data_IF_310953491784
#
_entry.id   IF_310953491784
#
_cell.length_a   1.000
_cell.length_b   1.000
_cell.length_c   1.000
_cell.angle_alpha   90.00
_cell.angle_beta   90.00
_cell.angle_gamma   90.00
#
_symmetry.space_group_name_H-M   'P 1'
#
loop_
_entity.id
_entity.type
_entity.pdbx_description
1 polymer ?
#
# COMPACT_ATOMS: atom_id res chain seq x y z
N UNK A 1 -21.71 -5.99 9.85
CA UNK A 1 -21.17 -4.82 9.73
C UNK A 1 -20.29 -4.63 8.44
N UNK A 2 -19.94 -3.81 8.03
CA UNK A 2 -19.16 -3.07 6.60
C UNK A 2 -17.80 -2.23 7.05
N UNK A 3 -17.14 -2.01 6.23
CA UNK A 3 -16.45 -0.25 5.86
C UNK A 3 -15.71 -0.57 6.84
N UNK A 4 -15.19 0.26 7.81
CA UNK A 4 -14.35 0.42 8.78
C UNK A 4 -14.26 -0.23 10.16
N UNK A 5 -15.62 -0.74 10.61
CA UNK A 5 -15.88 -1.51 11.73
C UNK A 5 -15.76 -3.38 11.29
N UNK A 6 -15.96 -3.36 9.98
CA UNK A 6 -15.60 -4.94 9.32
C UNK A 6 -13.94 -4.76 9.20
N UNK A 7 -13.19 -3.75 8.60
CA UNK A 7 -12.07 -3.72 8.79
C UNK A 7 -11.48 -3.67 10.06
N UNK A 8 -11.53 -3.03 11.09
CA UNK A 8 -11.19 -3.59 12.37
C UNK A 8 -11.28 -4.24 12.93
N UNK A 9 -12.48 -5.28 12.76
CA UNK A 9 -12.54 -6.81 13.49
C UNK A 9 -11.57 -7.75 12.75
N UNK A 10 -11.35 -7.66 11.36
CA UNK A 10 -10.85 -8.42 10.76
C UNK A 10 -9.45 -8.33 10.60
N UNK A 11 -8.74 -7.20 11.33
CA UNK A 11 -7.50 -6.46 11.55
C UNK A 11 -6.67 -6.11 10.16
N UNK A 12 -7.75 -5.47 9.24
CA UNK A 12 -6.97 -4.69 8.69
C UNK A 12 -6.69 -3.45 8.88
N UNK A 13 -7.18 -2.81 9.90
CA UNK A 13 -6.48 -1.23 10.46
C UNK A 13 -6.66 -1.90 12.18
N UNK A 14 -5.68 -0.94 12.81
CA UNK A 14 -5.80 -0.28 13.95
C UNK A 14 -6.25 0.31 14.52
N UNK A 15 -6.49 1.52 13.57
CA UNK A 15 -7.49 2.45 14.20
C UNK A 15 -9.09 1.74 14.59
N UNK A 16 -9.59 2.24 15.63
CA UNK A 16 -10.89 2.32 15.82
C UNK A 16 -11.56 2.90 15.08
N UNK A 17 -13.00 2.57 14.50
CA UNK A 17 -13.93 3.70 13.56
C UNK A 17 -14.64 4.54 14.91
N UNK A 18 -14.30 5.39 14.55
CA UNK A 18 -15.54 6.87 15.22
C UNK A 18 -17.02 5.98 14.88
N UNK A 19 -17.22 5.66 14.54
CA UNK A 19 -19.06 5.44 14.09
C UNK A 19 -18.96 3.53 13.88
N UNK A 20 -20.00 2.99 14.32
CA UNK A 20 -20.42 1.78 13.89
C UNK A 20 -20.87 1.51 12.15
N UNK A 21 -20.07 1.06 11.62
CA UNK A 21 -20.46 0.96 10.30
C UNK A 21 -21.49 -0.21 9.66
N UNK A 22 -22.97 -0.07 9.08
CA UNK A 22 -23.58 -1.27 8.79
C UNK A 22 -24.01 -1.63 7.42
N UNK A 23 -24.11 -2.59 6.68
CA UNK A 23 -24.59 -2.41 5.39
C UNK A 23 -25.64 -3.52 5.72
N UNK A 24 -26.96 -2.72 4.70
CA UNK A 24 -28.46 -3.29 4.67
C UNK A 24 -28.92 -3.27 3.20
N UNK A 25 -29.81 -4.15 3.05
CA UNK A 25 -30.56 -3.92 1.46
C UNK A 25 -31.23 -2.44 1.26
N UNK A 26 -31.20 -2.39 -0.15
CA UNK A 26 -30.88 -0.83 -0.35
C UNK A 26 -32.65 0.01 -0.28
N UNK A 27 -33.87 -1.60 -0.09
CA UNK A 27 -34.92 -1.06 0.59
C UNK A 27 -35.30 -1.07 1.97
N UNK A 28 -34.49 -1.38 2.45
CA UNK A 28 -34.80 -1.20 4.02
C UNK A 28 -34.43 0.37 4.62
N UNK A 29 -35.71 -0.01 5.23
CA UNK A 29 -35.53 1.61 6.06
C UNK A 29 -35.45 1.47 7.40
N UNK A 30 -34.02 1.96 8.19
CA UNK A 30 -33.70 2.05 9.55
C UNK A 30 -33.92 3.44 10.09
N UNK A 31 -34.83 3.25 10.85
CA UNK A 31 -35.25 4.65 11.97
C UNK A 31 -34.06 5.06 12.58
N UNK A 32 -33.11 5.77 12.62
CA UNK A 32 -32.00 5.87 13.71
C UNK A 32 -32.89 6.68 14.85
N UNK A 33 -33.51 6.11 16.07
CA UNK A 33 -33.45 7.24 17.13
C UNK A 33 -32.85 8.21 17.79
N UNK A 34 -33.35 9.24 17.12
CA UNK A 34 -32.67 10.73 18.06
C UNK A 34 -32.70 10.82 19.32
N UNK A 35 -33.38 10.21 19.74
CA UNK A 35 -33.44 9.88 21.23
C UNK A 35 -32.23 9.20 21.83
N UNK A 36 -31.54 8.11 21.24
CA UNK A 36 -30.63 7.06 21.73
C UNK A 36 -29.07 7.91 21.43
N UNK A 37 -29.04 9.05 21.06
CA UNK A 37 -28.12 10.06 21.58
C UNK A 37 -27.64 10.30 22.42
N UNK A 38 -27.38 9.47 23.69
CA UNK A 38 -26.79 9.93 25.03
C UNK A 38 -25.12 10.21 24.83
N UNK A 39 -24.87 11.05 25.80
CA UNK A 39 -23.42 11.45 25.83
C UNK A 39 -22.40 9.69 25.42
N UNK A 40 -22.00 9.74 24.24
CA UNK A 40 -21.11 8.66 24.37
C UNK A 40 -21.67 7.22 23.78
N UNK A 41 -22.86 7.63 23.27
CA UNK A 41 -23.16 6.33 22.11
C UNK A 41 -22.75 6.59 20.76
N UNK A 42 -22.34 5.40 20.48
CA UNK A 42 -21.40 5.48 19.03
C UNK A 42 -22.49 5.78 17.79
N UNK A 43 -21.99 6.52 16.75
CA UNK A 43 -22.31 6.88 15.72
C UNK A 43 -22.73 5.98 14.82
N UNK A 44 -23.84 5.48 14.58
CA UNK A 44 -24.28 4.34 13.03
C UNK A 44 -24.08 5.17 11.97
N UNK A 45 -22.94 4.03 11.09
CA UNK A 45 -23.11 5.01 9.64
C UNK A 45 -23.91 3.35 8.84
N UNK A 46 -25.22 4.22 8.16
CA UNK A 46 -25.70 3.04 7.76
C UNK A 46 -25.39 3.18 5.53
N UNK A 47 -25.12 2.16 5.30
CA UNK A 47 -24.37 1.88 3.78
C UNK A 47 -25.39 1.31 2.96
N UNK A 48 -26.00 1.29 2.01
CA UNK A 48 -26.87 0.49 1.73
C UNK A 48 -26.15 0.02 0.24
N UNK A 49 -26.30 -1.54 0.33
CA UNK A 49 -25.34 -2.29 -0.96
C UNK A 49 -26.46 -3.58 -1.33
N UNK A 50 -26.96 -3.10 -2.74
CA UNK A 50 -27.38 -4.25 -4.15
C UNK A 50 -26.92 -5.65 -3.26
N UNK A 51 -25.24 -5.93 -3.23
CA UNK A 51 -24.32 -6.59 -2.85
C UNK A 51 -24.90 -7.58 -2.24
N UNK A 52 -25.07 -7.15 -0.83
CA UNK A 52 -25.23 -7.82 0.43
C UNK A 52 -25.19 -9.10 0.87
N UNK A 53 -26.06 -9.82 -0.08
CA UNK A 53 -26.18 -11.57 0.02
C UNK A 53 -24.74 -11.82 -0.11
N UNK A 54 -24.51 -11.35 -1.43
CA UNK A 54 -22.81 -11.70 -1.86
C UNK A 54 -21.49 -11.62 -0.62
N UNK A 55 -21.76 -10.15 -0.34
CA UNK A 55 -20.77 -9.13 0.58
C UNK A 55 -21.00 -9.88 2.37
N UNK A 56 -21.99 -10.47 2.01
CA UNK A 56 -21.61 -10.95 3.59
C UNK A 56 -20.96 -12.40 3.80
N UNK A 57 -20.14 -12.14 4.78
CA UNK A 57 -19.91 -13.62 5.17
C UNK A 57 -20.18 -14.33 5.75
N UNK A 58 -20.39 -15.93 5.63
CA UNK A 58 -21.63 -16.79 6.10
C UNK A 58 -21.82 -17.09 7.37
N UNK A 59 -20.25 -17.48 8.12
CA UNK A 59 -19.76 -17.78 9.29
C UNK A 59 -19.18 -16.92 10.42
N UNK A 60 -19.00 -15.63 9.97
CA UNK A 60 -18.29 -14.54 10.44
C UNK A 60 -19.69 -13.95 12.28
N UNK A 61 -18.72 -13.94 13.22
CA UNK A 61 -19.86 -13.13 14.01
C UNK A 61 -18.94 -12.25 14.95
N UNK A 62 -19.31 -10.53 15.00
CA UNK A 62 -20.39 -10.15 14.49
C UNK A 62 -20.38 -10.68 12.99
N UNK A 63 -21.95 -10.58 12.66
CA UNK A 63 -21.96 -10.60 10.90
C UNK A 63 -21.07 -9.18 10.42
N UNK A 64 -20.94 -9.74 9.05
CA UNK A 64 -20.13 -8.58 8.38
C UNK A 64 -19.57 -9.29 7.32
N UNK A 65 -19.05 -8.02 6.31
CA UNK A 65 -18.57 -8.24 4.78
C UNK A 65 -17.24 -9.36 5.16
N UNK A 66 -17.07 -9.79 4.20
CA UNK A 66 -16.23 -10.80 3.16
C UNK A 66 -15.24 -9.50 3.40
N UNK A 67 -13.31 -9.92 3.58
CA UNK A 67 -12.45 -8.83 3.94
C UNK A 67 -12.28 -8.18 2.66
N UNK A 68 -12.55 -9.24 1.59
CA UNK A 68 -12.42 -8.34 0.03
C UNK A 68 -13.47 -7.45 -0.48
N UNK A 69 -14.53 -7.81 0.01
CA UNK A 69 -15.53 -6.83 -0.08
C UNK A 69 -15.72 -5.33 0.61
N UNK A 70 -14.99 -6.00 1.52
CA UNK A 70 -14.84 -5.09 3.16
C UNK A 70 -14.14 -4.05 2.23
N UNK A 71 -12.37 -4.83 1.46
CA UNK A 71 -11.74 -3.75 1.35
C UNK A 71 -12.14 -2.83 -0.51
N UNK A 72 -12.83 -3.26 -0.85
CA UNK A 72 -13.41 -2.51 -1.63
C UNK A 72 -14.13 -1.72 -1.59
N UNK A 73 -15.54 -1.58 -0.40
CA UNK A 73 -16.04 -0.55 -0.09
C UNK A 73 -15.12 0.26 0.24
N UNK A 74 -14.28 0.28 1.53
CA UNK A 74 -13.44 1.05 1.65
C UNK A 74 -12.27 1.74 0.42
N UNK A 75 -12.50 1.31 -0.60
CA UNK A 75 -11.83 1.88 -1.98
C UNK A 75 -12.79 2.51 -2.15
N UNK A 76 -14.17 2.59 -2.37
CA UNK A 76 -15.21 3.60 -3.33
C UNK A 76 -14.76 4.28 -1.92
N UNK A 77 -15.21 4.60 -0.90
CA UNK A 77 -15.17 5.66 -0.08
C UNK A 77 -13.91 6.35 0.16
N UNK A 78 -13.03 6.10 -0.16
CA UNK A 78 -11.76 6.75 -0.15
C UNK A 78 -11.82 8.07 -0.99
N UNK A 79 -11.14 9.22 -0.49
CA UNK A 79 -11.21 10.27 -0.98
C UNK A 79 -10.23 10.56 -2.14
N UNK A 80 -9.23 9.59 -2.17
CA UNK A 80 -7.97 9.53 -3.10
C UNK A 80 -7.78 8.06 -3.87
N UNK A 81 -6.97 8.36 -5.03
CA UNK A 81 -6.46 7.00 -5.45
C UNK A 81 -5.28 6.20 -4.61
N UNK A 82 -4.65 7.12 -3.75
CA UNK A 82 -3.56 6.76 -2.81
C UNK A 82 -3.98 6.20 -1.39
N UNK A 83 -4.99 6.86 -0.99
CA UNK A 83 -5.64 5.66 0.05
C UNK A 83 -6.46 4.73 -0.20
N UNK A 84 -6.93 5.01 -1.51
CA UNK A 84 -7.75 3.74 -2.03
C UNK A 84 -6.94 2.54 -2.22
N UNK A 85 -5.75 2.37 -2.72
CA UNK A 85 -4.43 1.51 -2.98
C UNK A 85 -4.00 1.78 -1.57
N UNK A 86 -3.97 1.98 -0.38
CA UNK A 86 -3.23 2.11 0.60
C UNK A 86 -4.18 0.73 1.55
N UNK A 87 -5.75 0.50 1.05
CA UNK A 87 -6.02 -0.17 1.66
C UNK A 87 -5.96 -1.53 1.33
N UNK A 88 -5.79 -1.79 -0.54
CA UNK A 88 -5.07 -2.89 -1.11
C UNK A 88 -4.14 -3.75 -0.71
N UNK A 89 -2.77 -2.76 -0.43
CA UNK A 89 -1.71 -2.80 -0.17
C UNK A 89 -1.41 -3.56 1.46
N UNK A 90 -2.44 -2.52 2.32
CA UNK A 90 -2.36 -3.20 3.65
C UNK A 90 -3.17 -4.49 4.13
N UNK A 91 -4.05 -4.79 3.17
CA UNK A 91 -4.93 -6.20 3.46
C UNK A 91 -3.62 -7.34 2.64
N UNK A 92 -3.00 -7.08 2.01
CA UNK A 92 -2.45 -7.96 1.30
C UNK A 92 -0.62 -8.44 2.06
N UNK A 93 -0.77 -7.16 2.60
CA UNK A 93 0.67 -7.41 3.48
C UNK A 93 0.66 -7.86 4.72
N UNK A 94 -0.82 -7.58 5.26
CA UNK A 94 -1.47 -7.97 6.83
C UNK A 94 -1.76 -9.69 6.41
N UNK A 95 -1.19 -10.31 5.16
CA UNK A 95 -2.35 -11.52 4.74
C UNK A 95 -3.68 -11.90 4.98
N UNK A 96 -4.40 -10.47 5.10
CA UNK A 96 -5.97 -10.74 5.12
C UNK A 96 -6.52 -11.53 4.09
N UNK A 97 -6.04 -10.98 3.18
CA UNK A 97 -6.70 -11.25 1.71
C UNK A 97 -5.20 -11.49 0.40
N UNK A 98 -5.68 -12.14 -0.48
CA UNK A 98 -4.74 -12.57 -1.05
C UNK A 98 -4.61 -11.34 -2.57
N UNK A 99 -3.89 -11.15 -3.60
CA UNK A 99 -4.42 -10.31 -4.43
C UNK A 99 -5.16 -10.68 -5.62
N UNK A 100 -5.35 -12.13 -5.85
CA UNK A 100 -5.68 -12.94 -6.59
C UNK A 100 -7.23 -12.81 -6.43
N UNK A 101 -7.26 -12.97 -4.70
CA UNK A 101 -8.70 -12.46 -4.13
C UNK A 101 -9.19 -11.45 -4.68
N UNK A 102 -8.68 -10.59 -4.54
CA UNK A 102 -8.97 -9.02 -4.56
C UNK A 102 -8.99 -8.74 -6.34
N UNK A 103 -8.48 -9.32 -7.02
CA UNK A 103 -8.62 -9.01 -8.09
C UNK A 103 -9.93 -9.69 -8.91
N UNK A 104 -10.48 -10.95 -8.40
CA UNK A 104 -11.51 -11.24 -8.77
C UNK A 104 -12.93 -11.02 -8.24
N UNK A 105 -12.66 -9.87 -6.83
CA UNK A 105 -13.64 -9.41 -6.27
C UNK A 105 -13.83 -8.16 -7.21
N UNK A 106 -12.71 -7.09 -7.43
CA UNK A 106 -12.62 -6.22 -8.73
C UNK A 106 -13.41 -6.44 -9.85
N UNK A 107 -13.44 -7.82 -10.37
CA UNK A 107 -13.88 -8.15 -11.68
C UNK A 107 -15.56 -8.35 -11.22
N UNK A 108 -16.11 -8.88 -10.64
CA UNK A 108 -17.65 -8.86 -10.29
C UNK A 108 -18.00 -7.28 -9.71
N UNK A 109 -17.13 -6.39 -9.81
CA UNK A 109 -17.73 -5.33 -9.56
C UNK A 109 -17.66 -4.39 -10.70
N UNK A 110 -18.81 -4.32 -11.86
CA UNK A 110 -18.21 -3.50 -13.01
C UNK A 110 -18.20 -2.26 -12.66
N UNK A 111 -18.88 -1.50 -12.06
CA UNK A 111 -19.10 0.06 -11.28
C UNK A 111 -18.29 0.33 -10.00
N UNK A 112 -17.34 0.40 -10.85
CA UNK A 112 -15.96 0.90 -9.69
C UNK A 112 -14.65 1.85 -9.90
N UNK A 113 -14.50 2.52 -9.14
CA UNK A 113 -13.56 3.73 -8.88
C UNK A 113 -12.22 3.10 -9.59
N UNK A 114 -11.33 3.70 -10.15
CA UNK A 114 -10.46 3.22 -10.52
C UNK A 114 -9.80 1.78 -10.41
N UNK A 115 -11.04 1.59 -11.15
CA UNK A 115 -10.87 0.04 -11.22
C UNK A 115 -9.90 -1.02 -12.18
N UNK A 116 -9.46 -0.21 -13.30
CA UNK A 116 -8.68 -0.79 -14.12
C UNK A 116 -7.11 -0.32 -13.69
N UNK A 117 -6.54 0.85 -13.03
CA UNK A 117 -5.90 1.34 -12.16
C UNK A 117 -5.47 0.30 -10.95
N UNK A 118 -6.09 -0.19 -10.08
CA UNK A 118 -6.05 -0.72 -9.31
C UNK A 118 -6.47 -2.33 -9.65
N UNK A 119 -6.81 -2.75 -10.39
CA UNK A 119 -6.60 -4.36 -11.04
C UNK A 119 -4.89 -4.09 -11.55
N UNK A 120 -4.31 -2.87 -11.99
CA UNK A 120 -3.10 -3.12 -12.44
C UNK A 120 -1.63 -3.46 -11.15
N UNK A 121 -2.59 -2.54 -10.04
CA UNK A 121 -1.61 -2.24 -8.96
C UNK A 121 -2.16 -3.96 -8.41
N UNK A 122 -2.45 -4.56 -8.26
CA UNK A 122 -2.56 -5.45 -7.62
C UNK A 122 -1.55 -7.05 -8.18
N UNK A 123 -1.35 -6.61 -9.81
CA UNK A 123 -0.29 -7.37 -10.30
C UNK A 123 1.42 -6.81 -9.55
N UNK A 124 1.18 -5.81 -9.54
CA UNK A 124 2.98 -5.12 -8.59
C UNK A 124 2.76 -5.66 -7.00
N UNK A 125 1.73 -5.62 -6.27
CA UNK A 125 1.35 -6.04 -5.35
C UNK A 125 1.87 -7.26 -5.16
N UNK A 126 1.63 -8.27 -5.85
CA UNK A 126 1.40 -9.69 -6.59
C UNK A 126 3.40 -9.78 -6.34
N UNK A 127 3.28 -9.28 -6.99
CA UNK A 127 5.13 -8.95 -7.29
C UNK A 127 5.92 -8.05 -6.02
N UNK A 128 5.83 -8.25 -4.91
CA UNK A 128 6.33 -7.69 -3.56
C UNK A 128 6.61 -6.09 -3.00
N UNK A 129 5.31 -5.46 -3.88
CA UNK A 129 5.01 -4.27 -3.52
C UNK A 129 4.39 -4.02 -2.00
N UNK A 130 4.78 -3.73 -1.03
CA UNK A 130 3.87 -3.69 0.17
C UNK A 130 3.67 -1.74 0.74
N UNK A 131 4.01 -1.26 0.09
CA UNK A 131 3.54 0.27 0.54
C UNK A 131 3.53 0.93 -0.76
N UNK A 132 1.98 2.40 -0.77
CA UNK A 132 2.23 2.97 -1.59
C UNK A 132 3.10 3.36 -2.60
N UNK A 133 4.26 3.93 -1.00
CA UNK A 133 5.33 4.68 -1.70
C UNK A 133 6.42 3.95 -2.48
N UNK A 134 6.13 2.27 -2.49
CA UNK A 134 6.82 1.34 -3.48
C UNK A 134 6.45 1.43 -4.75
N UNK A 135 5.03 1.37 -4.87
CA UNK A 135 4.30 1.00 -5.90
C UNK A 135 4.27 2.29 -6.67
N UNK A 136 4.81 4.22 -6.07
CA UNK A 136 4.75 5.16 -6.58
C UNK A 136 6.21 4.86 -7.50
N UNK A 137 7.36 4.50 -6.62
CA UNK A 137 8.88 4.81 -6.89
C UNK A 137 8.83 3.77 -7.98
N UNK A 138 8.14 2.18 -8.33
CA UNK A 138 7.94 1.49 -9.39
C UNK A 138 7.09 2.38 -10.56
N UNK A 139 6.18 2.47 -10.39
CA UNK A 139 5.55 3.87 -10.99
C UNK A 139 6.12 5.03 -11.94
N UNK A 140 6.58 5.96 -11.05
CA UNK A 140 7.16 7.22 -11.31
C UNK A 140 8.88 6.81 -11.69
N UNK A 141 9.27 6.02 -11.07
CA UNK A 141 10.90 6.72 -11.03
C UNK A 141 11.61 5.75 -12.15
N UNK A 142 11.07 3.94 -11.73
CA UNK A 142 11.76 3.11 -12.38
C UNK A 142 11.42 2.63 -13.71
N UNK A 143 9.68 2.75 -13.99
CA UNK A 143 9.94 2.04 -15.76
C UNK A 143 9.81 3.29 -15.90
N UNK A 144 8.97 4.68 -16.13
CA UNK A 144 9.19 5.40 -17.07
C UNK A 144 10.81 5.62 -17.29
N UNK A 145 11.48 5.98 -16.93
CA UNK A 145 13.30 6.08 -16.98
C UNK A 145 13.81 5.27 -17.56
N UNK A 146 13.37 3.62 -17.56
CA UNK A 146 14.19 2.31 -18.16
C UNK A 146 14.94 2.09 -16.72
N UNK A 147 15.02 2.19 -15.56
CA UNK A 147 15.82 2.06 -14.89
C UNK A 147 15.79 0.80 -14.46
N UNK A 148 16.28 -0.20 -14.08
CA UNK A 148 16.05 -1.65 -14.43
C UNK A 148 14.85 -2.16 -13.31
N UNK A 149 14.64 -2.96 -13.65
CA UNK A 149 13.34 -3.74 -11.99
C UNK A 149 14.17 -4.12 -11.04
N UNK A 150 13.77 -3.17 -9.54
CA UNK A 150 14.51 -4.05 -8.71
C UNK A 150 13.93 -5.34 -7.87
N UNK A 151 14.73 -5.95 -7.60
CA UNK A 151 14.19 -7.06 -6.46
C UNK A 151 13.54 -6.32 -5.03
N UNK A 152 12.17 -6.60 -4.98
CA UNK A 152 11.43 -5.91 -3.77
C UNK A 152 11.72 -6.93 -2.68
N UNK A 153 11.71 -6.28 -1.12
CA UNK A 153 11.53 -6.72 0.08
C UNK A 153 12.83 -7.72 0.09
N UNK A 154 14.21 -7.39 -0.57
CA UNK A 154 14.51 -8.54 -0.39
C UNK A 154 15.60 -9.03 0.58
N UNK A 155 15.65 -10.05 0.71
CA UNK A 155 16.02 -10.39 2.31
C UNK A 155 17.75 -10.92 1.92
N UNK A 156 18.39 -9.46 3.27
CA UNK A 156 20.18 -9.95 3.56
C UNK A 156 20.14 -10.54 4.85
N UNK A 157 20.81 -11.42 4.99
CA UNK A 157 20.94 -12.11 6.23
C UNK A 157 21.86 -11.39 7.52
N UNK A 158 21.65 -11.19 8.22
CA UNK A 158 22.80 -10.44 8.92
C UNK A 158 22.72 -11.41 10.92
N UNK A 159 23.81 -12.28 10.49
CA UNK A 159 24.22 -12.86 11.35
C UNK A 159 22.95 -14.21 11.77
N UNK A 160 22.72 -13.65 13.25
CA UNK A 160 20.97 -14.82 13.55
C UNK A 160 19.83 -14.50 13.25
N UNK A 161 19.79 -12.94 12.75
CA UNK A 161 18.84 -12.24 11.88
C UNK A 161 18.80 -12.14 10.35
N UNK A 162 17.91 -11.27 10.00
CA UNK A 162 17.63 -11.16 8.60
C UNK A 162 16.90 -9.74 8.45
N UNK A 163 17.53 -9.16 7.73
CA UNK A 163 17.03 -7.13 7.20
C UNK A 163 16.48 -7.69 6.13
N UNK A 164 15.19 -6.93 5.55
CA UNK A 164 14.65 -6.79 4.41
C UNK A 164 15.06 -5.30 3.84
N UNK A 165 15.41 -5.33 2.39
CA UNK A 165 15.45 -4.34 1.54
C UNK A 165 14.55 -3.54 0.73
N UNK A 166 13.95 -2.46 0.49
CA UNK A 166 12.67 -2.49 -0.03
C UNK A 166 13.02 -2.89 -1.37
N UNK A 167 13.99 -2.29 -2.07
CA UNK A 167 14.52 -2.36 -3.74
C UNK A 167 16.02 -2.66 -3.56
N UNK A 168 16.50 -4.02 -3.92
CA UNK A 168 17.50 -4.07 -4.25
C UNK A 168 17.90 -4.12 -5.94
N UNK A 169 19.01 -3.56 -6.26
CA UNK A 169 19.84 -3.64 -7.48
C UNK A 169 20.80 -4.58 -7.03
N UNK A 170 20.27 -5.87 -7.34
CA UNK A 170 21.14 -6.75 -6.86
C UNK A 170 22.55 -7.30 -8.22
N UNK A 171 22.46 -6.83 -8.98
CA UNK A 171 23.48 -7.09 -10.17
C UNK A 171 24.23 -6.02 -9.78
N UNK A 172 23.89 -4.52 -9.58
CA UNK A 172 25.16 -3.46 -8.84
C UNK A 172 25.23 -3.48 -7.44
N UNK A 173 24.85 -4.48 -6.64
CA UNK A 173 25.00 -3.78 -5.28
C UNK A 173 24.46 -2.49 -4.49
N UNK A 174 23.16 -2.22 -5.52
CA UNK A 174 22.85 -0.62 -5.05
C UNK A 174 21.33 -1.09 -4.01
N UNK A 175 20.69 -0.72 -3.09
CA UNK A 175 19.77 -0.19 -2.41
C UNK A 175 18.92 1.05 -2.38
N UNK A 176 17.78 1.14 -2.72
CA UNK A 176 17.01 1.95 -2.41
C UNK A 176 15.88 1.74 -1.54
N UNK A 177 16.03 2.43 -0.11
CA UNK A 177 14.83 2.17 0.94
C UNK A 177 13.70 3.91 1.09
N UNK A 178 13.00 3.22 1.29
CA UNK A 178 11.62 3.86 1.00
C UNK A 178 10.50 4.58 2.27
N UNK A 179 11.30 5.57 3.09
CA UNK A 179 10.76 6.22 3.84
C UNK A 179 9.31 7.14 3.65
N UNK A 180 8.12 6.39 4.19
CA UNK A 180 6.83 6.68 4.03
C UNK A 180 6.79 7.43 5.32
N UNK A 181 7.29 7.38 6.65
CA UNK A 181 7.31 8.34 7.86
C UNK A 181 8.28 9.33 7.81
N UNK A 182 7.44 10.57 7.97
CA UNK A 182 8.11 11.87 8.42
C UNK A 182 9.10 12.07 9.86
N UNK A 183 8.32 11.15 10.39
CA UNK A 183 8.99 11.28 11.89
C UNK A 183 10.10 9.93 12.40
N UNK A 184 11.21 9.98 12.21
CA UNK A 184 11.70 8.71 13.44
C UNK A 184 12.31 9.53 14.80
N UNK A 185 11.50 8.34 15.59
CA UNK A 185 11.88 8.38 17.13
C UNK A 185 13.54 8.39 17.48
N UNK A 186 13.78 9.45 18.26
CA UNK A 186 15.34 9.14 18.68
C UNK A 186 16.20 7.44 18.47
N UNK A 187 15.70 7.11 19.26
CA UNK A 187 15.85 5.49 19.41
C UNK A 187 15.73 4.58 18.33
N UNK A 188 14.70 5.01 17.31
CA UNK A 188 14.97 4.74 15.77
C UNK A 188 16.60 4.75 15.43
N UNK A 189 17.53 5.71 15.36
CA UNK A 189 18.45 6.69 15.00
C UNK A 189 20.14 5.41 15.51
N UNK A 190 20.09 4.69 16.44
CA UNK A 190 21.18 3.81 16.39
C UNK A 190 20.23 2.51 15.64
N UNK A 191 19.73 1.96 15.75
CA UNK A 191 19.49 0.98 14.92
C UNK A 191 19.49 1.49 13.43
N UNK A 192 19.48 2.47 12.73
CA UNK A 192 19.08 2.85 11.72
C UNK A 192 21.29 3.27 10.89
N UNK A 193 22.25 4.08 11.73
CA UNK A 193 23.22 3.72 12.05
C UNK A 193 23.57 2.44 12.11
N UNK A 194 23.53 1.42 12.44
CA UNK A 194 23.88 -0.18 12.76
C UNK A 194 23.63 -0.60 11.08
N UNK A 195 22.32 -0.07 10.67
CA UNK A 195 22.02 -0.99 9.86
C UNK A 195 22.71 -0.38 8.35
N UNK A 196 22.75 0.94 8.53
CA UNK A 196 23.98 1.72 7.58
C UNK A 196 25.08 0.96 7.25
N UNK A 197 26.05 0.81 8.55
CA UNK A 197 27.32 0.26 8.69
C UNK A 197 27.46 -1.18 8.03
N UNK A 198 26.15 -2.24 8.32
CA UNK A 198 26.21 -3.55 8.01
C UNK A 198 26.11 -3.62 6.53
N UNK A 199 25.40 -2.70 6.10
CA UNK A 199 24.62 -2.93 4.49
C UNK A 199 26.33 -1.71 3.84
N UNK A 200 26.94 -1.45 4.26
CA UNK A 200 27.98 -0.36 3.83
C UNK A 200 29.15 -1.74 3.96
N UNK A 201 28.96 -2.16 5.11
CA UNK A 201 30.27 -3.22 5.02
C UNK A 201 30.21 -4.80 3.99
N UNK A 202 29.00 -4.83 3.68
CA UNK A 202 28.18 -5.38 3.12
C UNK A 202 28.57 -5.19 1.04
N UNK A 203 29.50 -3.85 1.45
CA UNK A 203 29.37 -3.30 -0.24
C UNK A 203 27.95 -2.96 -1.11
N UNK A 204 27.13 -2.52 -0.50
CA UNK A 204 25.98 -2.12 -0.76
C UNK A 204 25.70 -0.66 -0.27
N UNK A 205 25.68 -0.05 -1.72
CA UNK A 205 25.24 1.42 -1.33
C UNK A 205 23.70 1.88 -1.42
N UNK A 206 23.56 2.55 -0.45
CA UNK A 206 21.90 2.75 -0.22
C UNK A 206 21.84 4.28 -0.51
N UNK A 207 20.45 4.04 -0.86
CA UNK A 207 19.84 5.59 -1.22
C UNK A 207 18.78 5.46 -0.19
N UNK A 208 18.32 6.86 -0.02
CA UNK A 208 16.89 6.71 0.98
C UNK A 208 16.09 7.90 0.02
N UNK A 209 14.75 8.12 0.10
CA UNK A 209 14.02 8.87 -0.91
C UNK A 209 12.56 8.82 0.05
N UNK A 210 12.09 9.96 0.66
CA UNK A 210 10.97 10.39 0.72
C UNK A 210 10.01 10.45 0.67
N UNK A 211 8.49 10.47 0.74
CA UNK A 211 7.08 10.68 -0.10
C UNK A 211 7.56 11.77 -1.16
N UNK A 212 7.59 13.34 -0.48
CA UNK A 212 7.87 14.27 -1.48
C UNK A 212 8.75 14.07 -2.94
N UNK A 213 10.12 13.30 -2.57
CA UNK A 213 11.38 13.06 -3.50
C UNK A 213 10.57 12.04 -4.17
N UNK A 214 9.75 11.37 -3.98
CA UNK A 214 9.21 10.05 -4.94
C UNK A 214 8.02 11.02 -6.04
N UNK A 215 6.77 11.53 -5.28
CA UNK A 215 6.04 12.12 -5.49
C UNK A 215 5.66 13.45 -6.69
N UNK A 216 6.98 14.49 -6.08
CA UNK A 216 7.02 16.20 -6.24
C UNK A 216 8.23 16.02 -7.70
N UNK A 217 9.22 15.14 -6.89
CA UNK A 217 10.62 14.87 -7.25
C UNK A 217 11.20 13.33 -8.51
N UNK A 218 9.95 12.91 -8.98
CA UNK A 218 10.43 11.71 -9.75
C UNK A 218 11.64 11.59 -10.62
N UNK A 219 11.64 12.61 -11.83
CA UNK A 219 12.86 12.61 -12.77
C UNK A 219 14.06 12.61 -12.16
N UNK A 220 14.18 13.17 -10.95
CA UNK A 220 15.59 14.01 -10.16
C UNK A 220 15.88 12.63 -9.42
N UNK A 221 15.42 11.58 -8.53
CA UNK A 221 15.40 10.71 -7.97
C UNK A 221 15.53 9.36 -9.26
N UNK A 222 15.12 9.44 -10.37
CA UNK A 222 15.49 8.53 -11.25
C UNK A 222 17.08 9.05 -12.06
N UNK A 223 16.91 10.41 -11.80
CA UNK A 223 18.66 10.68 -12.75
C UNK A 223 19.43 9.84 -11.60
N UNK A 224 19.19 10.35 -10.34
CA UNK A 224 20.03 10.16 -9.32
C UNK A 224 20.42 8.56 -8.90
N UNK A 225 19.55 7.57 -8.71
CA UNK A 225 19.27 6.34 -9.23
C UNK A 225 20.43 5.60 -10.43
N UNK A 226 19.67 6.33 -11.53
CA UNK A 226 20.57 5.65 -12.59
C UNK A 226 21.86 6.33 -12.50
N UNK A 227 22.42 7.35 -12.34
CA UNK A 227 23.52 8.05 -11.96
C UNK A 227 24.64 6.62 -11.33
N UNK A 228 24.01 6.25 -9.88
CA UNK A 228 24.64 5.42 -8.63
C UNK A 228 25.10 3.89 -9.25
N UNK A 229 23.90 3.70 -10.09
CA UNK A 229 23.23 2.53 -10.88
C UNK A 229 24.80 1.91 -11.74
N UNK A 230 24.79 3.30 -12.63
CA UNK A 230 25.96 3.49 -13.65
C UNK A 230 27.63 3.40 -13.15
N UNK A 231 27.72 4.02 -11.69
CA UNK A 231 29.09 4.01 -11.04
C UNK A 231 29.17 2.85 -10.64
N UNK A 232 28.04 1.93 -10.58
CA UNK A 232 28.21 0.17 -9.92
C UNK A 232 28.06 -0.72 -11.04
N UNK A 233 28.49 -0.02 -12.59
CA UNK A 233 28.47 -1.24 -13.61
C UNK A 233 26.85 -1.39 -14.30
N UNK A 234 26.00 -0.67 -14.02
CA UNK A 234 25.19 -0.52 -15.15
C UNK A 234 25.30 0.00 -16.35
N UNK A 235 25.60 -0.13 -17.43
CA UNK A 235 25.75 0.20 -18.57
C UNK A 235 23.96 0.64 -19.71
N UNK A 236 23.51 0.66 -18.73
CA UNK A 236 22.29 1.28 -19.02
C UNK A 236 22.22 2.81 -18.97
N UNK A 237 21.04 3.39 -19.76
CA UNK A 237 20.86 4.55 -19.67
C UNK A 237 19.44 5.21 -19.47
N UNK A 238 19.40 6.24 -18.31
CA UNK A 238 17.94 6.68 -17.94
C UNK A 238 17.38 7.48 -18.91
N UNK A 239 16.45 6.98 -19.33
CA UNK A 239 15.32 7.09 -20.25
C UNK A 239 14.03 8.58 -19.91
N UNK A 240 13.90 9.45 -20.63
CA UNK A 240 13.78 10.77 -20.37
C UNK A 240 11.82 10.70 -20.58
N UNK A 241 11.00 9.99 -19.81
CA UNK A 241 9.44 10.08 -19.15
C UNK A 241 8.40 10.74 -20.04
N UNK A 242 8.46 11.70 -20.27
CA UNK A 242 8.00 12.87 -21.28
C UNK A 242 8.63 13.85 -21.50
N UNK A 243 8.34 15.42 -22.57
CA UNK A 243 9.02 15.76 -23.14
C UNK A 243 9.62 17.25 -21.79
N UNK A 244 8.60 17.09 -21.01
CA UNK A 244 9.12 18.43 -19.19
C UNK A 244 10.01 16.86 -17.98
N UNK A 245 10.23 15.74 -18.76
CA UNK A 245 11.23 15.00 -18.10
C UNK A 245 12.82 16.04 -17.82
N UNK A 246 13.03 16.22 -16.39
CA UNK A 246 14.23 16.52 -15.80
C UNK A 246 15.72 15.62 -16.00
N UNK A 247 15.37 14.78 -16.44
CA UNK A 247 16.91 13.84 -16.50
C UNK A 247 17.34 14.03 -17.70
#
# INVERSE_FOLDING_TARGET
>A
MSHHSAAELDGLTEVRASAIHVAVPPGRQIAVSKHERGVGAPFVAVHRSARLTVARHPARLPPRTRVEETVLDLVQASAGFDEALSWLVSACARRRVTPVALQAAIQARPRMRWRAALAGALDDIGSGIHSVLEYRYARAVERPHGIPAARRQARMPRGSRSQYLDNLYEDFGVAVELDGRAAHRAEDRWADTRRDNFLASAGVVTLRYGWADVTERPCQVAAEVGRVLRECGWTGTVSRCGPACGC
#
